data_IF_051881122890
#
_entry.id   IF_051881122890
#
_cell.length_a   1.000
_cell.length_b   1.000
_cell.length_c   1.000
_cell.angle_alpha   90.00
_cell.angle_beta   90.00
_cell.angle_gamma   90.00
#
_symmetry.space_group_name_H-M   'P 1'
#
loop_
_entity.id
_entity.type
_entity.pdbx_description
1 polymer ?
#
# COMPACT_ATOMS: atom_id res chain seq x y z
N UNK A 1 -5.65 -19.41 -11.64
CA UNK A 1 -4.49 -18.57 -10.90
C UNK A 1 -4.16 -16.83 -10.41
N UNK A 2 -4.81 -16.01 -10.62
CA UNK A 2 -5.13 -14.65 -10.95
C UNK A 2 -5.61 -14.28 -9.89
N UNK A 3 -7.01 -14.97 -9.87
CA UNK A 3 -7.85 -14.82 -8.50
C UNK A 3 -7.22 -15.24 -7.37
N UNK A 4 -6.83 -16.20 -7.25
CA UNK A 4 -5.99 -16.55 -6.04
C UNK A 4 -4.61 -15.66 -5.62
N UNK A 5 -3.91 -14.60 -6.52
CA UNK A 5 -2.94 -14.12 -6.07
C UNK A 5 -3.73 -12.97 -5.54
N UNK A 6 -4.69 -12.66 -6.05
CA UNK A 6 -5.75 -11.86 -5.99
C UNK A 6 -6.38 -11.37 -4.38
N UNK A 7 -7.12 -12.88 -4.35
CA UNK A 7 -7.73 -12.94 -3.04
C UNK A 7 -6.51 -13.19 -1.90
N UNK A 8 -5.44 -13.45 -1.84
CA UNK A 8 -3.86 -13.84 -1.20
C UNK A 8 -3.51 -12.24 -0.42
N UNK A 9 -3.59 -10.94 -2.19
CA UNK A 9 -3.68 -9.75 -0.93
C UNK A 9 -4.51 -8.89 -0.75
N UNK A 10 -5.45 -9.37 -1.18
CA UNK A 10 -7.11 -8.26 -0.04
C UNK A 10 -7.09 -9.24 1.43
N UNK A 11 -6.33 -10.17 1.47
CA UNK A 11 -6.82 -11.00 2.81
C UNK A 11 -5.82 -10.50 3.24
N UNK A 12 -4.03 -10.81 3.03
CA UNK A 12 -3.01 -10.25 3.49
C UNK A 12 -3.01 -8.78 3.93
N UNK A 13 -3.25 -7.64 3.21
CA UNK A 13 -3.14 -6.57 3.51
C UNK A 13 -3.93 -5.97 4.06
N UNK A 14 -5.33 -6.62 3.98
CA UNK A 14 -5.86 -6.10 4.51
C UNK A 14 -6.09 -6.15 5.89
N UNK A 15 -5.27 -7.23 6.56
CA UNK A 15 -5.06 -7.42 8.04
C UNK A 15 -3.96 -6.94 8.15
N UNK A 16 -2.64 -6.45 7.31
CA UNK A 16 -1.78 -5.75 7.89
C UNK A 16 -1.74 -4.34 8.24
N UNK A 17 -3.32 -3.58 8.51
CA UNK A 17 -3.25 -2.36 8.74
C UNK A 17 -3.28 -2.78 10.80
N UNK A 18 -4.11 -3.86 11.47
CA UNK A 18 -3.92 -3.96 12.20
C UNK A 18 -2.30 -4.13 13.06
N UNK A 19 -1.69 -5.08 12.23
CA UNK A 19 -0.43 -5.43 12.92
C UNK A 19 0.78 -3.86 12.40
N UNK A 20 0.49 -3.10 11.72
CA UNK A 20 1.29 -1.67 12.02
C UNK A 20 0.81 -1.14 13.17
N UNK A 21 -0.61 -1.51 14.06
CA UNK A 21 -1.11 -0.34 14.80
C UNK A 21 -0.33 -1.18 15.95
N UNK A 22 -0.10 -2.47 16.21
CA UNK A 22 0.45 -3.45 17.28
C UNK A 22 1.48 -3.47 17.37
N UNK A 23 2.24 -2.63 16.48
CA UNK A 23 3.67 -2.22 16.35
C UNK A 23 4.04 -0.46 17.03
N UNK A 24 3.03 0.18 16.63
CA UNK A 24 2.90 1.35 18.00
C UNK A 24 3.14 1.46 19.20
N UNK A 25 4.02 2.35 19.17
CA UNK A 25 5.09 2.28 20.57
C UNK A 25 6.17 2.97 21.06
N UNK A 26 6.71 2.30 21.64
CA UNK A 26 8.16 2.99 22.55
C UNK A 26 9.23 2.84 21.15
N UNK A 27 9.18 1.71 19.94
CA UNK A 27 9.89 1.73 18.89
C UNK A 27 9.81 2.47 18.14
N UNK A 28 10.86 3.30 17.53
CA UNK A 28 10.64 4.51 16.45
C UNK A 28 10.46 3.89 15.12
N UNK A 29 9.40 4.50 14.35
CA UNK A 29 8.59 3.48 12.58
C UNK A 29 9.99 3.48 12.03
N UNK A 30 11.24 4.34 11.38
CA UNK A 30 12.20 4.04 10.95
C UNK A 30 12.69 2.16 11.40
N UNK A 31 12.51 2.51 12.54
CA UNK A 31 12.88 0.75 13.48
C UNK A 31 12.18 -0.29 12.85
N UNK A 32 10.93 0.10 13.25
CA UNK A 32 10.10 -1.47 12.96
C UNK A 32 9.92 -1.49 11.54
N UNK A 33 10.01 -0.50 10.58
CA UNK A 33 10.22 -1.00 9.17
C UNK A 33 11.59 -1.37 8.67
N UNK A 34 12.85 -1.03 9.36
CA UNK A 34 13.95 -1.38 9.25
C UNK A 34 14.18 -3.06 9.50
N UNK A 35 13.52 -3.37 11.04
CA UNK A 35 13.19 -4.77 11.15
C UNK A 35 12.34 -5.92 9.77
N UNK A 36 10.86 -5.04 9.77
CA UNK A 36 10.19 -5.45 8.95
C UNK A 36 10.71 -6.18 6.99
N UNK A 37 11.38 -5.27 7.11
CA UNK A 37 12.17 -5.67 5.87
C UNK A 37 13.39 -5.99 5.76
N UNK A 38 14.17 -5.59 6.89
CA UNK A 38 15.31 -6.93 6.70
C UNK A 38 14.82 -8.56 6.91
N UNK A 39 14.03 -8.50 7.76
CA UNK A 39 13.45 -9.91 7.89
C UNK A 39 12.83 -10.52 6.59
N UNK A 40 12.26 -9.47 5.20
CA UNK A 40 11.46 -9.94 4.71
C UNK A 40 12.51 -9.65 3.46
N UNK A 41 13.64 -9.59 3.48
CA UNK A 41 14.71 -9.42 2.20
C UNK A 41 15.53 -10.36 2.35
N UNK A 42 16.37 -10.47 3.68
CA UNK A 42 16.71 -11.93 4.05
C UNK A 42 16.20 -12.95 3.68
N UNK A 43 15.04 -13.60 3.74
CA UNK A 43 13.89 -14.19 3.99
C UNK A 43 13.84 -14.66 2.23
N UNK A 44 13.56 -13.35 1.09
CA UNK A 44 13.54 -13.74 0.14
C UNK A 44 14.28 -13.80 -0.77
N UNK A 45 15.76 -13.27 -0.66
CA UNK A 45 16.86 -13.24 -1.13
C UNK A 45 17.51 -14.56 -0.80
N UNK A 46 17.16 -15.00 0.31
CA UNK A 46 17.28 -16.34 0.46
C UNK A 46 17.06 -17.59 0.43
N UNK A 47 15.75 -17.58 0.17
CA UNK A 47 14.75 -18.45 -1.31
C UNK A 47 15.06 -18.27 -2.41
N UNK A 48 15.19 -17.16 -2.83
CA UNK A 48 15.65 -17.20 -4.40
C UNK A 48 17.28 -17.37 -4.99
N UNK A 49 17.97 -17.51 -3.84
CA UNK A 49 19.26 -18.17 -3.96
C UNK A 49 19.27 -19.83 -3.40
N UNK A 50 18.48 -20.47 -2.82
CA UNK A 50 18.22 -22.08 -2.67
C UNK A 50 18.01 -22.15 -3.50
N UNK A 51 16.71 -21.87 -4.56
CA UNK A 51 15.82 -22.25 -5.61
C UNK A 51 16.53 -21.51 -7.16
N UNK A 52 17.98 -21.11 -7.12
CA UNK A 52 18.33 -20.53 -8.03
C UNK A 52 17.74 -19.75 -9.09
N UNK A 53 16.41 -19.15 -8.29
CA UNK A 53 16.47 -18.19 -9.34
C UNK A 53 16.69 -16.65 -9.34
N UNK A 54 17.78 -16.31 -8.38
CA UNK A 54 18.45 -15.44 -8.49
C UNK A 54 18.80 -14.64 -9.93
N UNK A 55 18.66 -13.53 -10.08
CA UNK A 55 18.82 -13.32 -11.64
C UNK A 55 19.78 -11.77 -11.37
N UNK A 56 21.19 -12.36 -11.80
CA UNK A 56 21.72 -10.61 -12.24
C UNK A 56 21.00 -9.75 -12.46
N UNK A 57 22.18 -8.65 -12.21
CA UNK A 57 20.97 -7.56 -12.57
C UNK A 57 22.08 -6.41 -13.15
N UNK A 58 22.39 -5.10 -13.98
CA UNK A 58 23.01 -4.55 -14.63
C UNK A 58 22.75 -3.58 -13.39
N UNK A 59 23.69 -2.94 -13.38
CA UNK A 59 24.31 -1.84 -11.79
C UNK A 59 23.29 -0.45 -12.12
N UNK A 60 22.59 -0.22 -13.55
CA UNK A 60 21.35 0.48 -13.82
C UNK A 60 20.40 0.63 -13.16
N UNK A 61 20.23 -1.15 -13.51
CA UNK A 61 18.89 -2.08 -12.81
C UNK A 61 18.78 -1.97 -11.45
N UNK A 62 20.35 -2.54 -10.40
CA UNK A 62 20.15 -2.35 -8.70
C UNK A 62 19.65 -0.64 -8.61
N UNK A 63 20.11 0.57 -9.10
CA UNK A 63 19.89 1.78 -9.27
C UNK A 63 18.15 2.08 -9.08
N UNK A 64 17.51 1.20 -10.14
CA UNK A 64 16.15 1.57 -10.40
C UNK A 64 15.33 0.42 -9.02
N UNK A 65 15.87 -0.31 -8.53
CA UNK A 65 15.68 -1.62 -7.23
C UNK A 65 15.77 -0.07 -6.01
N UNK A 66 16.94 0.03 -6.29
CA UNK A 66 17.08 1.34 -4.92
C UNK A 66 15.90 2.26 -4.43
N UNK A 67 15.56 3.42 -5.89
CA UNK A 67 14.41 3.75 -6.14
C UNK A 67 13.31 3.37 -5.71
N UNK A 68 13.10 2.02 -6.31
CA UNK A 68 11.61 1.67 -6.15
C UNK A 68 11.61 1.12 -4.62
N UNK A 69 12.65 0.74 -3.97
CA UNK A 69 12.55 0.61 -2.34
C UNK A 69 12.87 1.70 -1.65
N UNK A 70 13.04 2.79 -2.01
CA UNK A 70 12.70 4.34 -1.02
C UNK A 70 11.47 4.55 -1.39
N UNK A 71 11.09 4.10 -1.86
CA UNK A 71 9.45 4.73 -2.80
C UNK A 71 8.36 3.50 -2.07
N UNK A 72 8.53 2.52 -2.02
CA UNK A 72 7.78 1.28 -1.62
C UNK A 72 7.58 1.04 0.17
N UNK A 73 9.28 0.73 0.11
CA UNK A 73 9.75 -0.23 1.37
C UNK A 73 10.32 1.29 2.54
N UNK A 74 10.68 2.28 1.87
CA UNK A 74 10.94 3.35 3.08
C UNK A 74 9.61 4.43 2.93
N UNK A 75 9.62 5.42 2.22
CA UNK A 75 8.96 6.71 1.95
C UNK A 75 7.11 6.29 2.44
N UNK A 76 6.70 5.19 1.64
CA UNK A 76 5.06 4.35 2.04
C UNK A 76 4.85 4.55 3.30
N UNK A 77 6.00 3.37 3.68
CA UNK A 77 5.64 2.83 5.49
C UNK A 77 5.91 3.83 6.09
N UNK A 78 6.87 4.47 6.13
CA UNK A 78 7.17 5.65 7.13
C UNK A 78 5.93 7.05 7.10
N UNK A 79 5.44 7.12 6.19
CA UNK A 79 4.22 7.80 6.09
C UNK A 79 2.94 7.28 6.79
N UNK A 80 2.93 5.74 6.82
CA UNK A 80 1.83 4.98 7.18
C UNK A 80 2.15 5.04 8.75
N UNK A 81 3.48 4.76 9.39
CA UNK A 81 3.84 4.17 10.70
C UNK A 81 3.84 6.04 11.08
N UNK A 82 3.85 6.75 10.51
CA UNK A 82 3.48 8.11 11.04
C UNK A 82 2.17 8.46 11.59
N UNK A 83 1.54 8.49 10.04
CA UNK A 83 -0.13 8.40 10.26
C UNK A 83 -0.83 7.36 11.18
N UNK A 84 -0.36 6.36 11.53
CA UNK A 84 -1.52 5.86 12.37
C UNK A 84 -1.05 5.95 14.14
N UNK A 85 -0.18 6.80 14.37
CA UNK A 85 -0.39 7.99 15.69
C UNK A 85 -1.57 9.17 15.42
N UNK A 86 -1.80 9.48 14.28
CA UNK A 86 -2.66 10.35 14.26
C UNK A 86 -4.65 9.63 14.13
N UNK A 87 -4.39 8.82 13.03
CA UNK A 87 -5.60 8.50 12.92
C UNK A 87 -5.67 7.43 12.72
N UNK A 88 -6.78 6.40 12.64
CA UNK A 88 -7.48 5.00 12.79
C UNK A 88 -6.63 4.01 11.44
N UNK A 89 -5.91 2.74 11.65
CA UNK A 89 -5.23 2.18 10.81
C UNK A 89 -5.88 1.75 9.73
N UNK A 90 -7.39 1.75 9.96
CA UNK A 90 -8.91 1.15 9.21
C UNK A 90 -9.03 2.31 8.26
N UNK A 91 -9.08 3.70 8.71
CA UNK A 91 -9.07 4.93 7.82
C UNK A 91 -7.95 5.17 6.76
N UNK A 92 -6.79 4.81 7.56
CA UNK A 92 -5.47 4.92 6.61
C UNK A 92 -5.66 4.26 5.62
N UNK A 93 -6.29 2.73 5.76
CA UNK A 93 -6.61 1.80 4.43
C UNK A 93 -7.87 2.32 3.40
N UNK A 94 -8.54 3.16 3.82
CA UNK A 94 -9.56 4.09 2.82
C UNK A 94 -8.74 4.58 2.30
N UNK A 95 -7.60 5.68 2.86
CA UNK A 95 -7.23 6.29 1.86
C UNK A 95 -6.61 5.86 0.91
N UNK A 96 -5.31 4.79 1.05
CA UNK A 96 -4.34 3.76 0.28
C UNK A 96 -5.41 3.59 -0.65
N UNK A 97 -6.77 2.67 -0.81
CA UNK A 97 -8.11 2.62 -2.06
C UNK A 97 -7.48 3.69 -2.97
N UNK A 98 -6.77 5.06 -3.15
CA UNK A 98 -7.00 5.59 -3.67
C UNK A 98 -5.73 5.74 -4.53
N UNK A 99 -5.11 5.01 -4.14
CA UNK A 99 -3.72 4.51 -5.27
C UNK A 99 -4.33 3.95 -6.98
N UNK A 100 -5.79 3.56 -6.84
CA UNK A 100 -5.90 3.22 -8.18
C UNK A 100 -5.99 4.91 -8.68
N UNK A 101 -6.37 5.68 -8.50
CA UNK A 101 -6.50 7.33 -9.07
C UNK A 101 -4.77 7.76 -9.42
N UNK A 102 -3.89 7.25 -8.59
CA UNK A 102 -2.34 7.72 -8.63
C UNK A 102 -1.92 6.91 -9.56
N UNK A 103 -2.11 5.61 -9.52
CA UNK A 103 -1.57 5.05 -10.20
C UNK A 103 -1.93 5.40 -12.05
N UNK A 104 -2.91 6.04 -11.95
CA UNK A 104 -3.32 6.75 -13.19
C UNK A 104 -2.77 7.34 -13.52
N UNK A 105 -2.78 8.84 -13.02
CA UNK A 105 -1.68 9.85 -13.01
C UNK A 105 -0.61 9.23 -13.50
N UNK A 106 0.19 8.49 -12.57
CA UNK A 106 1.63 8.44 -12.53
C UNK A 106 1.97 7.65 -13.87
N UNK A 107 0.75 6.44 -14.44
CA UNK A 107 1.06 6.22 -15.52
C UNK A 107 0.52 7.07 -17.06
N UNK A 108 -0.22 8.02 -16.70
CA UNK A 108 0.26 8.82 -17.77
C UNK A 108 1.16 9.98 -17.77
N UNK A 109 1.94 10.27 -16.50
CA UNK A 109 3.50 10.77 -16.84
C UNK A 109 4.52 10.24 -17.21
N UNK A 110 4.50 8.85 -16.49
CA UNK A 110 5.98 8.09 -17.07
C UNK A 110 5.68 7.07 -18.33
N UNK A 111 4.63 6.73 -18.94
CA UNK A 111 3.93 6.19 -19.65
C UNK A 111 3.21 6.69 -20.67
N UNK A 112 2.61 7.94 -20.87
CA UNK A 112 2.34 8.69 -21.39
C UNK A 112 0.34 7.96 -21.78
N UNK A 113 0.17 6.94 -20.94
CA UNK A 113 -1.12 6.22 -20.87
C UNK A 113 -2.36 7.19 -20.54
N UNK A 114 -3.12 7.53 -21.19
CA UNK A 114 -3.88 8.32 -21.34
C UNK A 114 -5.36 7.65 -20.06
N UNK A 115 -6.03 8.35 -19.11
CA UNK A 115 -6.63 8.17 -18.11
C UNK A 115 -8.01 7.81 -18.74
N UNK A 116 -8.99 6.58 -18.37
CA UNK A 116 -10.18 7.07 -19.36
C UNK A 116 -11.20 8.52 -19.02
N UNK A 117 -11.70 8.63 -19.41
CA UNK A 117 -12.56 9.74 -19.60
C UNK A 117 -13.13 9.60 -18.44
N UNK A 118 -13.77 8.52 -17.70
CA UNK A 118 -14.35 8.64 -16.37
C UNK A 118 -13.33 8.73 -15.04
N UNK A 119 -12.25 8.78 -15.57
CA UNK A 119 -11.32 9.11 -14.26
C UNK A 119 -11.55 10.60 -13.51
N UNK A 120 -11.91 12.08 -14.19
CA UNK A 120 -12.58 12.66 -13.11
C UNK A 120 -13.55 12.57 -12.16
N UNK A 121 -14.94 11.98 -12.58
CA UNK A 121 -15.31 11.18 -11.92
C UNK A 121 -15.43 10.31 -10.88
N UNK A 122 -13.95 9.40 -11.12
CA UNK A 122 -13.99 8.56 -9.96
C UNK A 122 -13.17 9.87 -8.70
N UNK A 123 -12.09 10.16 -9.25
CA UNK A 123 -11.45 11.24 -8.86
C UNK A 123 -12.50 12.36 -7.21
N UNK A 124 -13.21 12.82 -8.26
CA UNK A 124 -14.50 13.44 -7.60
C UNK A 124 -14.96 12.34 -6.46
N UNK A 125 -15.65 11.58 -6.75
CA UNK A 125 -16.21 10.66 -5.90
C UNK A 125 -15.37 10.32 -4.67
N UNK A 126 -14.36 10.01 -5.41
CA UNK A 126 -12.82 9.74 -3.97
C UNK A 126 -12.68 10.89 -3.14
N UNK A 127 -12.61 12.23 -3.38
CA UNK A 127 -12.48 13.16 -2.88
C UNK A 127 -12.94 13.15 -2.17
N UNK A 128 -15.04 13.45 -3.14
CA UNK A 128 -16.27 13.91 -1.56
C UNK A 128 -15.87 12.16 -0.78
N UNK A 129 -15.48 10.94 -0.97
CA UNK A 129 -15.94 10.30 -0.35
C UNK A 129 -15.05 10.63 1.27
N UNK A 130 -13.71 10.79 1.02
CA UNK A 130 -12.78 10.98 2.22
C UNK A 130 -13.19 12.56 2.63
N UNK A 131 -13.90 13.51 2.48
CA UNK A 131 -14.17 14.58 3.06
C UNK A 131 -15.64 13.80 3.97
N UNK A 132 -16.24 13.19 3.16
CA UNK A 132 -17.31 12.57 3.70
C UNK A 132 -16.83 11.79 5.01
N UNK A 133 -15.98 10.90 4.57
CA UNK A 133 -15.38 9.82 5.86
C UNK A 133 -15.00 10.54 7.42
N UNK A 134 -14.11 11.97 6.84
CA UNK A 134 -13.91 12.38 8.09
C UNK A 134 -14.70 13.81 8.51
N UNK A 135 -15.79 13.79 8.16
CA UNK A 135 -16.78 14.82 8.41
C UNK A 135 -17.00 15.25 9.80
N UNK A 136 -17.27 14.27 10.19
CA UNK A 136 -17.36 14.51 12.25
C UNK A 136 -16.67 14.62 12.86
N UNK A 137 -15.20 13.87 12.33
CA UNK A 137 -14.10 14.79 13.09
C UNK A 137 -13.38 15.79 13.07
N UNK A 138 -14.02 16.69 11.51
CA UNK A 138 -13.36 17.91 10.85
C UNK A 138 -14.78 19.04 11.81
N UNK A 139 -16.13 18.41 12.18
CA UNK A 139 -16.89 19.13 12.71
C UNK A 139 -16.60 19.57 14.36
N UNK A 140 -15.78 18.01 15.20
CA UNK A 140 -16.00 18.06 16.08
C UNK A 140 -14.55 18.62 16.69
N UNK A 141 -13.52 18.36 16.30
CA UNK A 141 -12.21 18.68 16.52
C UNK A 141 -11.68 20.37 15.43
N UNK A 142 -12.85 20.94 15.10
CA UNK A 142 -12.19 21.57 13.68
C UNK A 142 -11.05 21.18 12.97
N UNK A 143 -10.37 22.00 12.01
CA UNK A 143 -9.45 21.88 11.51
C UNK A 143 -8.37 21.59 12.36
N UNK A 144 -7.96 20.16 13.09
CA UNK A 144 -7.54 19.92 13.73
C UNK A 144 -6.00 19.42 12.90
N UNK A 145 -4.59 20.01 12.82
CA UNK A 145 -4.03 19.89 12.95
C UNK A 145 -3.07 18.23 13.02
N UNK A 146 -3.38 17.57 13.88
CA UNK A 146 -2.77 16.06 13.97
C UNK A 146 -3.71 15.48 13.06
N UNK A 147 -5.19 15.50 12.71
CA UNK A 147 -6.01 14.56 11.58
C UNK A 147 -5.30 15.25 10.66
N UNK A 148 -4.94 16.61 10.04
CA UNK A 148 -4.89 16.79 8.75
C UNK A 148 -3.08 15.98 8.62
N UNK A 149 -2.31 16.19 9.53
CA UNK A 149 -1.64 15.43 9.45
C UNK A 149 -1.49 13.88 9.11
N UNK A 150 -2.10 13.50 9.69
CA UNK A 150 -2.69 11.48 9.38
C UNK A 150 -3.09 11.56 8.10
N UNK A 151 -3.96 12.43 7.49
CA UNK A 151 -4.87 12.62 6.42
C UNK A 151 -3.61 12.67 4.96
N UNK A 152 -2.74 13.41 5.15
CA UNK A 152 -1.82 14.55 4.38
C UNK A 152 -0.78 13.06 4.18
N UNK A 153 0.03 12.54 5.04
CA UNK A 153 0.46 11.17 5.41
C UNK A 153 0.38 9.95 4.62
N UNK A 154 -1.02 9.61 5.08
CA UNK A 154 -1.31 8.25 4.56
C UNK A 154 -1.69 8.77 3.18
N UNK A 155 -2.03 10.10 2.51
CA UNK A 155 -2.04 10.45 1.13
C UNK A 155 -0.42 10.25 0.17
N UNK A 156 0.09 11.03 0.95
CA UNK A 156 1.81 10.75 0.71
C UNK A 156 2.31 9.74 0.56
N UNK A 157 2.17 8.63 1.35
CA UNK A 157 2.62 7.29 1.26
C UNK A 157 1.98 6.82 0.51
N UNK A 158 0.60 6.65 0.24
CA UNK A 158 -0.33 6.34 -1.36
C UNK A 158 0.43 6.94 -2.66
N UNK A 159 1.11 8.00 -2.33
CA UNK A 159 1.37 8.44 -3.57
C UNK A 159 2.52 7.79 -4.03
N UNK A 160 3.74 7.45 -2.72
CA UNK A 160 4.73 6.86 -2.62
C UNK A 160 4.66 5.63 -3.13
N UNK A 161 3.71 4.49 -2.90
CA UNK A 161 3.57 3.14 -3.21
C UNK A 161 2.71 3.23 -4.58
N UNK A 162 2.30 4.27 -5.35
CA UNK A 162 2.05 4.23 -7.11
C UNK A 162 3.34 4.67 -7.51
N UNK A 163 4.42 5.38 -7.23
CA UNK A 163 5.65 5.91 -8.08
C UNK A 163 6.08 4.32 -8.24
N UNK A 164 6.43 3.92 -6.81
CA UNK A 164 7.28 2.42 -6.71
C UNK A 164 6.50 1.33 -7.38
N UNK A 165 4.72 1.07 -7.99
CA UNK A 165 4.25 0.62 -9.18
C UNK A 165 4.91 0.94 -10.49
N UNK A 166 5.15 2.18 -10.79
CA UNK A 166 6.15 2.37 -12.30
C UNK A 166 7.17 2.04 -12.51
N UNK A 167 7.44 2.22 -10.98
CA UNK A 167 9.26 1.18 -11.13
C UNK A 167 9.19 0.01 -11.48
N UNK A 168 8.25 -1.00 -10.52
CA UNK A 168 7.91 -2.12 -10.94
C UNK A 168 7.58 -2.20 -12.57
N UNK A 169 6.70 -1.56 -13.26
CA UNK A 169 6.45 -1.70 -14.50
C UNK A 169 7.47 -1.46 -15.47
N UNK A 170 8.31 -0.58 -14.91
CA UNK A 170 9.65 -0.40 -15.48
C UNK A 170 10.24 -1.55 -15.95
N UNK A 171 10.52 -2.32 -14.68
CA UNK A 171 11.26 -3.25 -14.38
C UNK A 171 10.91 -4.76 -15.53
N UNK A 172 9.53 -4.73 -15.34
CA UNK A 172 8.73 -5.71 -16.18
C UNK A 172 9.01 -5.41 -17.72
N UNK A 173 8.78 -4.46 -18.20
CA UNK A 173 8.52 -3.54 -19.44
C UNK A 173 10.53 -3.88 -20.63
N UNK A 174 11.44 -4.40 -18.92
CA UNK A 174 12.52 -4.95 -19.23
C UNK A 174 13.07 -6.42 -19.44
N UNK A 175 12.24 -7.15 -19.34
CA UNK A 175 11.93 -8.42 -18.75
C UNK A 175 13.16 -8.70 -17.27
N UNK A 176 12.64 -7.84 -16.62
CA UNK A 176 13.73 -8.16 -15.09
C UNK A 176 12.38 -9.05 -14.68
N UNK A 177 13.16 -9.91 -13.98
CA UNK A 177 12.01 -10.97 -12.81
C UNK A 177 11.85 -10.28 -11.74
N UNK A 178 10.73 -10.55 -11.51
CA UNK A 178 9.71 -9.65 -10.78
C UNK A 178 9.77 -9.77 -9.36
N UNK A 179 10.03 -11.16 -8.96
CA UNK A 179 11.10 -11.36 -7.12
C UNK A 179 12.32 -11.14 -7.42
N UNK A 180 13.27 -10.95 -8.33
CA UNK A 180 14.58 -10.91 -8.09
C UNK A 180 14.32 -9.14 -7.82
N UNK A 181 13.87 -8.44 -8.47
CA UNK A 181 13.56 -6.91 -8.65
C UNK A 181 13.42 -6.23 -7.19
N UNK A 182 12.28 -6.79 -6.51
CA UNK A 182 11.84 -7.07 -5.71
C UNK A 182 12.16 -7.04 -4.21
N UNK A 183 13.27 -8.28 -4.37
CA UNK A 183 13.82 -8.68 -3.01
C UNK A 183 15.34 -7.72 -2.98
N UNK A 184 15.77 -7.19 -3.73
CA UNK A 184 16.38 -6.37 -4.01
C UNK A 184 15.79 -4.46 -3.69
N UNK A 185 14.84 -4.15 -3.94
CA UNK A 185 14.20 -3.76 -3.53
C UNK A 185 13.65 -3.10 -2.29
N UNK A 186 13.41 -4.25 -1.28
CA UNK A 186 13.25 -4.32 -0.27
C UNK A 186 14.85 -3.87 0.50
N UNK A 187 15.89 -4.98 -0.22
CA UNK A 187 17.07 -4.70 0.66
C UNK A 187 17.44 -3.59 0.68
N UNK A 188 17.58 -2.73 -0.45
CA UNK A 188 17.93 -1.47 -0.48
C UNK A 188 17.02 -0.38 0.68
N UNK A 189 15.63 -0.56 0.33
CA UNK A 189 14.69 -0.07 1.45
C UNK A 189 15.27 -0.22 3.03
N UNK A 190 15.61 -1.84 3.32
CA UNK A 190 16.18 -1.40 4.57
C UNK A 190 17.07 -0.80 4.90
N UNK A 191 18.01 -0.81 3.73
CA UNK A 191 19.65 -0.17 4.23
C UNK A 191 19.44 1.13 4.67
N UNK A 192 18.53 1.83 3.69
CA UNK A 192 17.76 3.00 3.76
C UNK A 192 17.12 4.06 5.01
N UNK A 193 16.23 2.61 5.46
CA UNK A 193 15.40 2.88 6.80
C UNK A 193 16.38 2.87 8.27
N UNK A 194 17.68 1.86 7.79
CA UNK A 194 18.84 1.54 8.82
C UNK A 194 19.42 3.07 8.66
N UNK A 195 19.60 3.41 8.01
CA UNK A 195 20.63 4.63 7.91
C UNK A 195 20.28 5.68 8.51
N UNK A 196 18.49 5.90 8.27
CA UNK A 196 17.82 6.69 8.74
C UNK A 196 17.65 7.24 10.51
N UNK A 197 17.63 5.56 10.67
CA UNK A 197 17.28 5.52 12.01
C UNK A 197 18.75 5.42 12.60
N UNK A 198 19.66 5.00 12.46
CA UNK A 198 21.35 5.65 12.78
C UNK A 198 21.24 7.02 12.73
N UNK A 199 20.83 7.87 11.56
CA UNK A 199 21.37 9.44 11.74
C UNK A 199 20.25 9.66 12.81
N UNK A 200 19.05 9.14 13.14
CA UNK A 200 18.17 10.13 14.03
C UNK A 200 18.64 9.65 15.95
N UNK A 201 19.51 8.23 16.01
CA UNK A 201 20.47 8.59 16.96
C UNK A 201 19.13 7.29 17.53
N UNK A 202 18.33 6.67 16.83
CA UNK A 202 16.84 5.77 17.64
C UNK A 202 17.82 4.14 17.61
N UNK A 203 16.94 3.75 18.95
CA UNK A 203 17.35 2.75 19.38
C UNK A 203 17.03 1.28 18.61
N UNK A 204 17.72 1.24 17.96
CA UNK A 204 18.00 -1.20 17.07
C UNK A 204 16.55 -2.33 17.82
N UNK A 205 16.80 -1.78 18.99
CA UNK A 205 16.35 -2.85 20.14
C UNK A 205 14.76 -2.84 19.52
N UNK A 206 14.23 -4.09 18.90
CA UNK A 206 12.52 -3.91 18.99
C UNK A 206 12.51 -4.35 20.48
N UNK A 207 11.01 -4.37 20.64
CA UNK A 207 9.84 -4.62 21.55
C UNK A 207 10.14 -6.23 21.77
N UNK A 208 10.30 -7.29 22.74
CA UNK A 208 10.33 -7.83 23.30
C UNK A 208 9.10 -8.50 23.73
N UNK A 209 8.09 -8.29 23.16
CA UNK A 209 6.87 -8.89 23.16
C UNK A 209 5.62 -9.74 22.39
N UNK A 210 5.24 -10.41 22.85
CA UNK A 210 4.55 -11.11 21.51
C UNK A 210 3.63 -10.48 20.49
N UNK A 211 3.01 -9.35 21.20
CA UNK A 211 2.13 -8.41 20.08
C UNK A 211 2.94 -7.97 19.19
N UNK A 212 4.01 -7.52 19.49
CA UNK A 212 5.22 -6.80 18.83
C UNK A 212 5.90 -7.56 17.97
N UNK A 213 6.67 -8.45 18.06
CA UNK A 213 6.92 -9.39 17.54
C UNK A 213 6.52 -10.52 16.58
N UNK A 214 5.15 -10.97 16.98
CA UNK A 214 4.52 -11.73 16.37
C UNK A 214 3.59 -10.67 15.10
N UNK A 215 3.54 -9.34 15.24
CA UNK A 215 3.10 -8.25 14.41
C UNK A 215 4.03 -8.43 13.44
N UNK A 216 5.69 -8.23 14.23
CA UNK A 216 6.80 -8.11 12.69
C UNK A 216 6.66 -9.15 12.48
N UNK A 217 6.91 -10.48 12.55
CA UNK A 217 7.16 -11.27 11.44
C UNK A 217 5.67 -11.49 10.85
N UNK A 218 4.69 -11.28 11.09
CA UNK A 218 3.54 -11.21 10.09
C UNK A 218 3.73 -10.30 8.91
N UNK A 219 4.00 -9.57 9.49
CA UNK A 219 4.09 -8.09 8.11
C UNK A 219 5.23 -8.06 7.77
N UNK A 220 6.39 -8.90 7.93
CA UNK A 220 7.95 -9.34 7.17
C UNK A 220 7.29 -10.68 6.53
N UNK A 221 6.72 -11.50 6.65
CA UNK A 221 6.30 -12.63 5.75
C UNK A 221 5.83 -12.96 4.90
N UNK A 222 4.63 -12.41 5.34
CA UNK A 222 3.08 -12.15 4.76
C UNK A 222 2.72 -11.42 4.06
N UNK A 223 3.05 -10.23 5.14
CA UNK A 223 2.57 -8.58 4.71
C UNK A 223 3.77 -8.56 3.79
N UNK A 224 5.01 -8.61 3.54
CA UNK A 224 5.86 -8.18 2.84
C UNK A 224 6.39 -9.24 1.51
N UNK A 225 7.06 -10.64 1.82
CA UNK A 225 7.67 -11.22 0.96
C UNK A 225 6.10 -11.88 0.11
N UNK A 226 5.50 -12.51 0.87
CA UNK A 226 3.91 -13.05 -0.01
C UNK A 226 3.12 -12.27 -0.58
N UNK A 227 2.85 -11.35 0.17
CA UNK A 227 1.83 -10.18 -0.63
C UNK A 227 2.36 -9.40 -1.83
N UNK A 228 3.40 -8.81 -1.33
CA UNK A 228 4.28 -8.11 -2.33
C UNK A 228 4.55 -8.90 -3.64
N UNK A 229 4.91 -10.36 -3.33
CA UNK A 229 5.28 -10.76 -4.20
C UNK A 229 4.00 -11.41 -5.63
N UNK A 230 3.08 -11.58 -4.94
CA UNK A 230 1.59 -11.98 -5.60
C UNK A 230 1.50 -10.57 -6.00
N UNK A 231 1.20 -9.31 -5.52
CA UNK A 231 1.21 -8.06 -6.15
C UNK A 231 1.61 -7.70 -7.27
N UNK A 232 3.05 -7.37 -7.15
CA UNK A 232 3.70 -7.50 -8.25
C UNK A 232 3.98 -8.18 -9.74
N UNK A 233 3.46 -9.80 -8.96
CA UNK A 233 3.07 -10.76 -9.95
C UNK A 233 1.93 -10.09 -10.68
N UNK A 234 0.89 -9.60 -9.78
CA UNK A 234 -0.49 -9.18 -10.77
C UNK A 234 0.10 -8.03 -11.40
N UNK A 235 0.33 -6.92 -10.94
CA UNK A 235 0.88 -5.77 -11.88
C UNK A 235 1.49 -6.57 -12.92
N UNK A 236 2.26 -7.13 -12.77
CA UNK A 236 3.28 -7.51 -14.18
C UNK A 236 2.14 -8.60 -15.49
N UNK A 237 0.76 -9.10 -14.82
CA UNK A 237 -0.01 -9.95 -15.72
C UNK A 237 -0.85 -9.10 -16.31
N UNK A 238 -1.67 -8.37 -15.54
CA UNK A 238 -2.76 -7.57 -15.59
C UNK A 238 -2.60 -6.19 -16.22
N UNK A 239 -1.64 -5.58 -15.50
CA UNK A 239 -1.06 -4.22 -15.15
C UNK A 239 -1.50 -3.62 -13.77
N UNK A 240 -0.78 -2.00 -13.40
CA UNK A 240 -0.77 -1.98 -12.01
C UNK A 240 -2.73 -1.27 -12.01
N UNK A 241 -3.03 -0.63 -12.81
CA UNK A 241 -4.35 -0.35 -13.40
C UNK A 241 -5.58 -1.13 -12.39
N UNK A 242 -4.87 -2.94 -12.84
CA UNK A 242 -5.74 -3.93 -12.48
C UNK A 242 -5.53 -4.15 -11.37
N UNK A 243 -4.62 -4.63 -11.14
CA UNK A 243 -4.02 -5.55 -9.98
C UNK A 243 -4.53 -4.26 -8.62
N UNK A 244 -4.96 -2.95 -8.25
CA UNK A 244 -5.01 -1.96 -7.89
C UNK A 244 -6.26 -2.15 -7.14
N UNK A 245 -7.48 -2.68 -8.11
CA UNK A 245 -8.54 -3.64 -7.47
C UNK A 245 -8.26 -4.14 -6.24
N UNK A 246 -7.23 -4.69 -6.14
CA UNK A 246 -7.07 -5.53 -4.60
C UNK A 246 -7.00 -4.33 -3.57
N UNK A 247 -6.58 -3.04 -3.76
CA UNK A 247 -7.17 -2.20 -2.69
C UNK A 247 -8.79 -1.72 -2.10
N UNK A 248 -8.96 -2.02 -3.07
CA UNK A 248 -10.74 -1.69 -3.04
C UNK A 248 -11.22 -2.30 -2.20
N UNK A 249 -10.88 -3.64 -1.65
CA UNK A 249 -11.23 -4.94 -0.98
C UNK A 249 -10.92 -4.73 1.12
N UNK A 250 -9.63 -3.83 0.86
CA UNK A 250 -8.76 -3.61 2.08
C UNK A 250 -9.46 -2.90 2.80
N UNK A 251 -10.27 -1.87 2.80
CA UNK A 251 -10.59 -0.94 4.11
C UNK A 251 -11.95 -2.23 4.31
N UNK A 252 -12.72 -2.69 3.53
CA UNK A 252 -13.70 -3.43 4.45
C UNK A 252 -13.50 -4.27 5.37
N UNK A 253 -11.90 -5.09 4.82
CA UNK A 253 -11.28 -5.71 5.92
C UNK A 253 -10.57 -4.98 7.29
N UNK A 254 -9.72 -4.00 7.04
CA UNK A 254 -9.59 -2.85 7.73
C UNK A 254 -10.10 -2.56 8.69
N UNK A 255 -11.27 -1.85 8.38
CA UNK A 255 -11.84 -0.86 9.05
C UNK A 255 -12.71 -2.46 10.00
N UNK A 256 -13.44 -3.36 9.25
CA UNK A 256 -13.99 -3.82 10.29
C UNK A 256 -13.03 -4.58 11.85
N UNK A 257 -11.40 -4.32 11.67
CA UNK A 257 -10.72 -5.19 12.21
C UNK A 257 -10.28 -4.02 13.35
N UNK A 258 -10.33 -3.27 12.97
CA UNK A 258 -10.13 -1.80 13.45
C UNK A 258 -11.21 -1.44 14.52
N UNK A 259 -12.46 -2.14 13.79
CA UNK A 259 -13.99 -1.59 14.87
C UNK A 259 -13.53 -2.46 16.21
N UNK A 260 -12.95 -3.66 15.94
CA UNK A 260 -13.08 -4.39 17.23
C UNK A 260 -11.55 -4.33 18.19
N UNK A 261 -10.20 -3.61 17.51
CA UNK A 261 -9.46 -3.22 17.93
C UNK A 261 -8.84 -2.37 18.23
N UNK A 262 -8.95 -1.10 17.60
CA UNK A 262 -8.92 0.41 17.73
C UNK A 262 -9.94 1.29 18.60
N UNK A 263 -11.26 0.05 18.34
CA UNK A 263 -12.29 0.80 19.13
C UNK A 263 -13.10 2.14 17.94
N UNK A 264 -12.54 1.81 16.76
CA UNK A 264 -13.24 2.55 15.53
C UNK A 264 -14.49 2.07 15.35
N UNK A 265 -15.65 3.88 15.56
CA UNK A 265 -16.87 3.88 15.80
C UNK A 265 -17.54 3.92 14.52
N UNK A 266 -18.53 3.15 13.61
CA UNK A 266 -19.18 3.57 12.38
C UNK A 266 -20.41 4.47 12.74
N UNK A 267 -20.12 6.03 12.22
CA UNK A 267 -21.15 7.19 11.68
C UNK A 267 -21.86 6.74 10.35
N UNK A 268 -22.63 7.46 9.99
CA UNK A 268 -23.17 7.02 9.02
C UNK A 268 -22.37 7.76 7.80
N UNK A 269 -21.52 8.87 8.65
CA UNK A 269 -20.78 9.74 7.21
C UNK A 269 -19.90 8.81 7.03
N UNK A 270 -18.88 7.66 7.94
CA UNK A 270 -18.06 7.02 7.69
C UNK A 270 -18.65 5.69 6.48
N UNK A 271 -19.89 5.37 6.35
CA UNK A 271 -20.54 4.75 5.45
C UNK A 271 -20.52 5.00 3.78
N UNK A 272 -21.14 6.26 4.58
CA UNK A 272 -21.43 7.33 3.42
C UNK A 272 -20.18 7.62 2.27
N UNK A 273 -19.23 7.95 3.06
CA UNK A 273 -17.73 8.02 2.39
C UNK A 273 -16.84 7.01 2.25
N UNK A 274 -17.14 5.94 2.73
CA UNK A 274 -16.59 4.75 2.12
C UNK A 274 -17.46 4.36 1.01
N UNK A 275 -19.08 4.52 1.17
CA UNK A 275 -19.11 4.34 -0.46
C UNK A 275 -19.28 4.82 -1.54
N UNK A 276 -19.02 6.24 -1.34
CA UNK A 276 -18.30 6.94 -2.11
C UNK A 276 -17.09 6.46 -2.71
N UNK A 277 -16.34 6.57 -2.28
CA UNK A 277 -14.75 5.79 -2.79
C UNK A 277 -14.74 4.79 -3.16
N UNK A 278 -15.64 3.55 -2.74
CA UNK A 278 -15.71 2.61 -3.21
C UNK A 278 -16.40 2.19 -4.79
N UNK A 279 -17.37 3.36 -4.86
CA UNK A 279 -17.92 3.49 -6.00
C UNK A 279 -17.27 3.86 -6.85
N UNK A 280 -16.89 5.09 -6.78
CA UNK A 280 -15.78 6.22 -7.36
C UNK A 280 -14.44 4.90 -7.99
N UNK A 281 -13.64 4.45 -7.22
CA UNK A 281 -13.12 3.38 -7.63
C UNK A 281 -13.69 2.68 -8.67
N UNK A 282 -14.55 1.98 -8.44
CA UNK A 282 -15.60 1.11 -9.22
C UNK A 282 -15.94 1.65 -10.74
N UNK A 283 -16.38 3.10 -10.94
CA UNK A 283 -16.14 3.46 -11.79
C UNK A 283 -14.92 3.59 -13.25
N UNK A 284 -13.80 4.20 -12.18
CA UNK A 284 -12.51 3.87 -13.21
C UNK A 284 -12.19 2.47 -13.96
N UNK A 285 -12.71 1.81 -13.05
CA UNK A 285 -12.65 0.35 -13.91
C UNK A 285 -13.89 -0.23 -14.64
N UNK A 286 -15.27 0.25 -14.65
CA UNK A 286 -16.18 -0.13 -15.04
C UNK A 286 -16.23 -0.10 -17.04
N UNK A 287 -16.27 -1.15 -17.77
CA UNK A 287 -16.23 -1.31 -19.03
C UNK A 287 -17.54 -0.60 -19.72
N UNK A 288 -17.37 0.47 -20.40
CA UNK A 288 -18.80 1.20 -21.17
C UNK A 288 -19.48 -0.42 -21.60
N UNK A 289 -18.75 -0.91 -22.72
CA UNK A 289 -19.22 -2.08 -23.10
C UNK A 289 -20.32 -2.94 -22.65
N UNK A 290 -20.24 -3.59 -21.44
CA UNK A 290 -20.69 -4.57 -20.74
C UNK A 290 -22.15 -3.48 -20.04
N UNK A 291 -21.98 -2.52 -20.19
CA UNK A 291 -23.37 -1.66 -19.74
C UNK A 291 -23.99 -1.31 -20.80
N UNK A 292 -23.95 -1.36 -21.88
CA UNK A 292 -24.64 -0.75 -23.41
C UNK A 292 -25.12 -2.29 -24.06
N UNK A 293 -24.59 -3.47 -23.48
CA UNK A 293 -24.54 -4.65 -24.17
C UNK A 293 -26.01 -5.72 -23.52
N UNK A 294 -26.13 -5.44 -22.11
CA UNK A 294 -27.35 -5.68 -21.43
C UNK A 294 -28.71 -4.97 -21.58
N UNK A 295 -28.80 -3.74 -22.68
CA UNK A 295 -30.12 -3.04 -23.32
C UNK A 295 -29.88 -3.14 -24.40
N UNK A 296 -29.63 -4.48 -25.29
CA UNK A 296 -29.73 -4.59 -26.22
C UNK A 296 -30.47 -5.77 -27.27
N UNK A 297 -29.84 -7.05 -25.41
CA UNK A 297 -31.02 -8.40 -25.30
C UNK A 297 -32.48 -8.07 -24.29
N UNK A 298 -32.31 -7.25 -24.03
CA UNK A 298 -34.23 -6.92 -23.57
C UNK A 298 -35.10 -5.83 -24.35
#
# INVERSE_FOLDING_TARGET
MNALLYGLVVVIWGTTWIAIFLQQGPVAAPVSIFWRFAVASVTMLTILLITRRLRPLAMRDHLFCMLQGCCVFCFNFWCFYTAAAHINTGLESVIFSMAVLFNAINSFIFFRQQPPGRFWLAAALGLAGIVTLFWDDLLANGLNASLLWGIGLSALGTYGFSLGNMLSIRHQRRGLETLTTNSWAMFYGTLVMGAIALLRGDNFMPQWTWSYMGALLYLALFGSVIAFGAYFTLVGRIGASKAAYSTLLFPLVALTISTFYEGYIWHSNAVIGLALILVGNLVMFARPEQLFMRRRLA
#
